data_IF_895845736244
#
_entry.id   IF_895845736244
#
_cell.length_a   1.000
_cell.length_b   1.000
_cell.length_c   1.000
_cell.angle_alpha   90.00
_cell.angle_beta   90.00
_cell.angle_gamma   90.00
#
_symmetry.space_group_name_H-M   'P 1'
#
loop_
_entity.id
_entity.type
_entity.pdbx_description
1 polymer ?
#
# COMPACT_ATOMS: atom_id res chain seq x y z
N UNK A 1 11.03 17.74 30.75
CA UNK A 1 11.93 18.99 30.90
C UNK A 1 11.65 18.44 29.16
N UNK A 2 10.79 19.59 28.56
CA UNK A 2 10.26 18.59 27.05
C UNK A 2 9.90 17.44 26.76
N UNK A 3 8.69 17.05 27.38
CA UNK A 3 8.03 15.88 26.74
C UNK A 3 7.19 15.93 25.26
N UNK A 4 8.14 15.84 24.36
CA UNK A 4 8.11 15.69 22.94
C UNK A 4 6.94 14.69 23.13
N UNK A 5 5.74 15.04 23.46
CA UNK A 5 4.34 14.14 23.32
C UNK A 5 3.94 13.92 21.76
N UNK A 6 2.84 13.24 22.08
CA UNK A 6 2.02 13.13 20.17
C UNK A 6 1.39 14.02 20.24
N UNK A 7 1.15 15.38 21.33
CA UNK A 7 0.21 16.49 20.77
C UNK A 7 1.53 17.67 20.22
N UNK A 8 1.99 17.66 20.43
CA UNK A 8 3.26 18.37 19.89
C UNK A 8 3.98 18.14 18.38
N UNK A 9 4.05 16.80 17.91
CA UNK A 9 4.19 15.98 16.79
C UNK A 9 3.33 16.30 15.63
N UNK A 10 1.96 16.26 16.42
CA UNK A 10 0.87 16.57 15.61
C UNK A 10 0.80 17.44 14.70
N UNK A 11 0.91 18.95 16.12
CA UNK A 11 1.00 20.24 15.74
C UNK A 11 1.94 20.63 14.94
N UNK A 12 3.49 19.88 14.83
CA UNK A 12 4.48 20.13 13.78
C UNK A 12 4.13 19.46 12.22
N UNK A 13 3.51 17.76 12.19
CA UNK A 13 3.01 17.30 11.43
C UNK A 13 1.72 18.05 10.42
N UNK A 14 0.91 19.33 11.35
CA UNK A 14 0.03 19.70 10.34
C UNK A 14 0.46 20.88 9.56
N UNK A 15 1.47 21.69 10.97
CA UNK A 15 2.39 22.91 9.82
C UNK A 15 2.59 22.66 8.03
N UNK A 16 3.55 21.40 8.40
CA UNK A 16 4.34 20.57 7.48
C UNK A 16 3.46 20.36 6.37
N UNK A 17 2.09 19.70 6.81
CA UNK A 17 1.12 19.49 5.83
C UNK A 17 0.44 20.72 5.14
N UNK A 18 0.94 22.14 5.82
CA UNK A 18 0.48 23.36 5.17
C UNK A 18 0.97 24.04 4.31
N UNK A 19 2.47 23.20 4.26
CA UNK A 19 3.39 24.48 4.22
C UNK A 19 3.85 23.56 2.59
N UNK A 20 3.60 21.98 2.93
CA UNK A 20 3.87 21.44 1.80
C UNK A 20 3.14 20.61 1.33
N UNK A 21 1.77 20.20 1.41
CA UNK A 21 0.78 20.18 0.66
C UNK A 21 0.49 18.77 1.06
N UNK A 22 -0.70 18.02 1.75
CA UNK A 22 -1.47 16.64 1.78
C UNK A 22 -1.29 16.17 0.70
N UNK A 23 -0.84 16.23 -0.58
CA UNK A 23 -0.95 15.42 -1.76
C UNK A 23 0.91 15.38 -2.13
N UNK A 24 1.66 15.91 -1.07
CA UNK A 24 3.39 15.78 -1.23
C UNK A 24 3.87 14.97 -0.32
N UNK A 25 2.93 14.45 0.62
CA UNK A 25 3.60 13.19 1.46
C UNK A 25 3.51 11.87 1.33
N UNK A 26 2.40 11.87 0.54
CA UNK A 26 2.13 10.52 -0.05
C UNK A 26 3.12 9.86 -1.31
N UNK A 27 2.92 11.06 -1.94
CA UNK A 27 3.72 11.02 -3.21
C UNK A 27 5.68 10.80 -2.65
N UNK A 28 6.12 11.62 -1.94
CA UNK A 28 7.52 11.40 -1.36
C UNK A 28 7.15 10.39 -0.49
N UNK A 29 6.61 9.47 0.14
CA UNK A 29 6.18 8.44 1.07
C UNK A 29 6.39 6.92 -0.18
N UNK A 30 6.01 7.37 -1.02
CA UNK A 30 5.65 6.38 -2.30
C UNK A 30 6.76 5.89 -2.83
N UNK A 31 7.93 7.04 -2.86
CA UNK A 31 9.49 7.32 -3.60
C UNK A 31 10.50 6.43 -2.41
N UNK A 32 10.04 7.08 -1.48
CA UNK A 32 11.33 5.98 -0.10
C UNK A 32 10.36 5.14 0.08
N UNK A 33 8.88 4.64 -0.12
CA UNK A 33 8.75 3.30 0.34
C UNK A 33 9.17 2.58 -0.49
N UNK A 34 9.47 2.88 -2.41
CA UNK A 34 10.06 1.76 -3.26
C UNK A 34 11.39 1.49 -3.04
N UNK A 35 11.90 2.62 -2.38
CA UNK A 35 13.71 2.55 -2.08
C UNK A 35 14.09 1.66 -1.00
N UNK A 36 13.06 1.59 -0.11
CA UNK A 36 13.27 1.19 1.04
C UNK A 36 13.22 -0.97 0.84
N UNK A 37 11.59 -0.65 0.05
CA UNK A 37 11.77 -2.26 -0.29
C UNK A 37 12.87 -2.47 -0.80
N UNK A 38 13.68 -1.77 -1.86
CA UNK A 38 15.42 -2.33 -2.77
C UNK A 38 15.95 -2.38 -1.91
N UNK A 39 16.29 -1.67 -1.04
CA UNK A 39 17.28 -1.86 0.19
C UNK A 39 16.84 -2.86 0.80
N UNK A 40 15.81 -3.20 1.29
CA UNK A 40 15.51 -4.18 2.18
C UNK A 40 16.18 -5.68 1.58
N UNK A 41 15.18 -5.92 0.26
CA UNK A 41 15.47 -6.89 -0.48
C UNK A 41 16.84 -6.57 -0.97
N UNK A 42 17.69 -6.01 -0.46
CA UNK A 42 19.26 -6.52 -0.73
C UNK A 42 19.73 -6.87 0.40
N UNK A 43 19.38 -6.57 1.47
CA UNK A 43 20.09 -6.60 2.97
C UNK A 43 19.32 -7.96 3.10
N UNK A 44 18.02 -8.55 2.68
CA UNK A 44 17.80 -9.93 3.21
C UNK A 44 17.88 -11.10 2.07
N UNK A 45 17.87 -10.43 0.60
CA UNK A 45 18.76 -11.62 0.02
C UNK A 45 20.45 -12.18 0.57
N UNK A 46 21.08 -11.71 1.83
CA UNK A 46 22.16 -12.17 2.03
C UNK A 46 21.68 -13.60 3.55
N UNK A 47 20.54 -13.60 3.99
CA UNK A 47 20.02 -14.78 4.28
C UNK A 47 18.88 -15.24 3.96
N UNK A 48 19.04 -16.24 3.56
CA UNK A 48 18.64 -17.36 2.48
C UNK A 48 17.03 -16.98 3.14
N UNK A 49 15.60 -16.81 2.31
CA UNK A 49 14.57 -16.62 2.06
C UNK A 49 13.86 -16.22 1.04
N UNK A 50 12.84 -16.41 0.49
CA UNK A 50 12.31 -15.58 -0.63
C UNK A 50 11.36 -14.22 -0.37
N UNK A 51 11.88 -13.28 -0.26
CA UNK A 51 11.08 -12.03 -0.08
C UNK A 51 10.46 -11.46 -1.40
N UNK A 52 9.73 -12.41 -1.74
CA UNK A 52 8.72 -11.73 -3.05
C UNK A 52 7.17 -11.38 -2.29
N UNK A 53 6.63 -10.64 -2.75
CA UNK A 53 5.25 -10.62 -2.16
C UNK A 53 4.79 -9.54 -0.87
N UNK A 54 5.58 -9.17 -0.04
CA UNK A 54 5.16 -8.43 0.51
C UNK A 54 5.32 -7.04 0.88
N UNK A 55 4.44 -6.24 -0.34
CA UNK A 55 4.38 -4.89 -0.99
C UNK A 55 3.48 -4.95 -1.62
N UNK A 56 2.30 -5.65 -2.29
CA UNK A 56 1.13 -5.07 -2.67
C UNK A 56 -0.12 -5.13 -2.30
N UNK A 57 0.02 -4.37 -0.47
CA UNK A 57 -1.27 -4.16 -0.03
C UNK A 57 -1.91 -3.38 -0.73
N UNK A 58 -2.06 -3.14 -2.42
CA UNK A 58 -3.28 -2.23 -2.67
C UNK A 58 -3.65 -3.49 -3.81
N UNK A 59 -4.29 -4.62 -3.38
CA UNK A 59 -5.09 -5.72 -4.20
C UNK A 59 -6.28 -5.06 -3.94
N UNK A 60 -7.43 -5.10 -4.76
CA UNK A 60 -8.98 -5.02 -4.57
C UNK A 60 -9.12 -6.14 -3.36
N UNK A 61 -10.39 -6.23 -2.77
CA UNK A 61 -10.59 -6.98 -2.12
C UNK A 61 -11.91 -7.54 -2.29
N UNK A 62 -12.16 -8.77 -2.07
CA UNK A 62 -13.29 -9.47 -3.28
C UNK A 62 -14.55 -9.37 -2.20
N UNK A 63 -15.29 -8.39 -2.94
CA UNK A 63 -16.85 -8.00 -2.72
C UNK A 63 -18.15 -9.71 -1.80
N UNK A 64 -17.39 -10.63 -2.70
CA UNK A 64 -18.15 -11.48 -2.02
C UNK A 64 -17.83 -11.82 -0.76
N UNK A 65 -16.56 -12.38 -0.23
CA UNK A 65 -15.79 -13.27 0.78
C UNK A 65 -14.74 -12.50 1.31
N UNK A 66 -14.25 -11.12 1.49
CA UNK A 66 -13.45 -10.40 2.03
C UNK A 66 -12.42 -10.94 2.01
N UNK A 67 -11.37 -11.63 0.81
CA UNK A 67 -10.22 -11.80 1.17
C UNK A 67 -8.95 -11.06 0.10
N UNK A 68 -8.33 -10.69 0.62
CA UNK A 68 -7.46 -9.99 -0.74
C UNK A 68 -6.90 -11.09 -1.88
N UNK A 69 -6.75 -10.20 -2.98
CA UNK A 69 -6.74 -10.81 -3.86
C UNK A 69 -5.11 -10.12 -5.02
N UNK A 70 -4.82 -10.57 -5.80
CA UNK A 70 -3.85 -10.08 -6.73
C UNK A 70 -4.79 -9.70 -7.37
N UNK A 71 -4.49 -8.47 -7.98
CA UNK A 71 -5.12 -7.60 -9.01
C UNK A 71 -5.64 -7.87 -10.48
N UNK A 72 -4.67 -9.24 -11.04
CA UNK A 72 -4.46 -9.62 -11.68
C UNK A 72 -5.23 -11.30 -11.61
N UNK A 73 -6.39 -11.61 -10.34
CA UNK A 73 -6.93 -12.56 -10.74
C UNK A 73 -8.44 -12.66 -11.09
N UNK A 74 -8.75 -13.33 -12.07
CA UNK A 74 -10.19 -13.19 -12.83
C UNK A 74 -11.01 -13.64 -11.72
N UNK A 75 -10.50 -14.63 -11.06
CA UNK A 75 -11.31 -15.36 -10.36
C UNK A 75 -11.28 -15.44 -8.78
N UNK A 76 -11.96 -15.70 -7.85
CA UNK A 76 -12.06 -15.95 -6.64
C UNK A 76 -11.52 -17.59 -6.16
N UNK A 77 -10.14 -18.05 -5.85
CA UNK A 77 -9.73 -19.00 -5.59
C UNK A 77 -10.59 -19.78 -4.38
N UNK A 78 -11.37 -18.69 -3.47
CA UNK A 78 -11.80 -18.91 -2.20
C UNK A 78 -13.31 -19.20 -2.26
N UNK A 79 -14.29 -18.63 -3.05
CA UNK A 79 -15.49 -18.35 -3.18
C UNK A 79 -16.24 -18.85 -4.24
N UNK A 80 -15.16 -18.59 -5.43
CA UNK A 80 -15.43 -18.90 -6.85
C UNK A 80 -16.21 -18.06 -7.89
N UNK A 81 -16.01 -16.90 -7.24
CA UNK A 81 -16.90 -15.54 -7.38
C UNK A 81 -15.87 -14.83 -8.50
N UNK A 82 -16.51 -14.13 -9.73
CA UNK A 82 -15.60 -13.44 -11.40
C UNK A 82 -15.08 -12.36 -10.48
N UNK A 83 -13.87 -11.71 -10.71
CA UNK A 83 -13.25 -10.43 -9.67
C UNK A 83 -12.74 -9.73 -11.18
N UNK A 84 -12.85 -9.64 -12.58
CA UNK A 84 -12.60 -9.03 -13.27
C UNK A 84 -13.17 -7.68 -13.27
N UNK A 85 -12.36 -6.66 -13.39
CA UNK A 85 -12.43 -5.48 -13.38
C UNK A 85 -11.67 -4.67 -14.20
N UNK A 86 -11.96 -4.22 -15.33
CA UNK A 86 -11.04 -3.47 -16.58
C UNK A 86 -11.48 -3.41 -17.56
N UNK A 87 -13.13 -2.45 -17.69
CA UNK A 87 -13.50 -2.14 -18.47
C UNK A 87 -15.53 -1.49 -18.52
N UNK A 88 -15.37 -0.53 -18.13
CA UNK A 88 -17.08 -0.01 -18.96
C UNK A 88 -17.40 -0.52 -19.83
N UNK A 89 -18.51 -0.59 -19.78
CA UNK A 89 -19.45 -0.39 -20.95
C UNK A 89 -20.28 -1.91 -21.48
N UNK A 90 -21.52 -1.57 -21.78
CA UNK A 90 -22.70 -2.50 -22.21
C UNK A 90 -22.67 -3.99 -22.15
N UNK A 91 -23.81 -4.63 -21.71
CA UNK A 91 -25.28 -4.86 -22.57
C UNK A 91 -26.33 -5.17 -21.99
N UNK A 92 -27.87 -4.89 -22.14
CA UNK A 92 -29.10 -4.88 -21.83
C UNK A 92 -29.33 -5.27 -20.49
#
# INVERSE_FOLDING_TARGET
MFGLGMPELLVVLVIALLVFGASKLPEIGSSLGKAIRGFKGAVDAKEELPPGEAAKADGPFCPGCGKPHVAEAVFCPHCGKGLRAGEKGGDA
#
